data_IF_115395573512
#
_entry.id   IF_115395573512
#
_cell.length_a   1.000
_cell.length_b   1.000
_cell.length_c   1.000
_cell.angle_alpha   90.00
_cell.angle_beta   90.00
_cell.angle_gamma   90.00
#
_symmetry.space_group_name_H-M   'P 1'
#
loop_
_entity.id
_entity.type
_entity.pdbx_description
1 polymer ?
#
# COMPACT_ATOMS: atom_id res chain seq x y z
N UNK A 1 -8.30 -6.62 22.59
CA UNK A 1 -7.26 -5.83 22.25
C UNK A 1 -7.04 -5.04 21.33
N UNK A 2 -6.60 -3.99 20.87
CA UNK A 2 -6.31 -3.85 19.34
C UNK A 2 -5.07 -5.12 19.03
N UNK A 3 -5.15 -4.79 17.45
CA UNK A 3 -3.98 -5.47 16.29
C UNK A 3 -3.05 -4.32 16.50
N UNK A 4 -2.30 -4.55 16.29
CA UNK A 4 -1.01 -3.47 15.67
C UNK A 4 -0.39 -3.94 14.61
N UNK A 5 -0.63 -3.02 13.25
CA UNK A 5 0.32 -3.82 12.05
C UNK A 5 1.25 -2.37 11.42
N UNK A 6 2.33 -2.70 11.18
CA UNK A 6 3.40 -1.64 10.81
C UNK A 6 3.33 -1.97 9.45
N UNK A 7 2.96 -0.78 8.79
CA UNK A 7 3.52 -0.63 6.89
C UNK A 7 4.61 0.53 6.50
N UNK A 8 5.02 0.04 5.49
CA UNK A 8 6.24 0.81 4.92
C UNK A 8 5.88 1.46 3.99
N UNK A 9 6.31 2.85 4.16
CA UNK A 9 5.42 3.70 2.86
C UNK A 9 6.90 4.18 2.31
N UNK A 10 7.09 4.07 1.25
CA UNK A 10 8.32 4.37 -0.02
C UNK A 10 7.67 5.71 -0.86
N UNK A 11 8.31 6.84 -0.25
CA UNK A 11 7.90 8.38 -0.50
C UNK A 11 9.09 8.66 -1.85
N UNK A 12 8.84 9.28 -3.03
CA UNK A 12 9.63 10.04 -3.83
C UNK A 12 9.51 11.56 -4.05
N UNK A 13 9.94 12.36 -4.59
CA UNK A 13 9.60 13.73 -4.31
C UNK A 13 8.08 14.44 -5.12
N UNK A 14 7.82 13.26 -5.80
CA UNK A 14 6.12 13.79 -6.75
C UNK A 14 4.92 12.51 -5.71
N UNK A 15 5.34 11.62 -5.39
CA UNK A 15 4.51 10.39 -4.58
C UNK A 15 5.29 9.57 -3.80
N UNK A 16 4.01 8.57 -2.89
CA UNK A 16 4.72 7.95 -2.23
C UNK A 16 3.92 6.70 -2.43
N UNK A 17 4.20 5.19 -1.89
CA UNK A 17 3.20 3.90 -1.90
C UNK A 17 3.72 3.48 -0.67
N UNK A 18 2.16 2.44 -0.24
CA UNK A 18 2.83 1.39 0.99
C UNK A 18 2.56 0.52 0.79
N UNK A 19 3.85 -0.15 0.67
CA UNK A 19 3.58 -1.44 0.41
C UNK A 19 3.04 -2.80 1.29
N UNK A 20 2.20 -3.53 0.81
CA UNK A 20 0.97 -4.05 0.96
C UNK A 20 0.88 -6.04 0.58
N UNK A 21 0.94 -6.82 1.24
CA UNK A 21 1.35 -8.04 0.67
C UNK A 21 -0.09 -7.73 -0.44
N UNK A 22 0.11 -8.68 -1.28
CA UNK A 22 -1.48 -9.16 -2.11
C UNK A 22 -2.20 -9.85 -1.20
N UNK A 23 -1.91 -11.11 -1.01
CA UNK A 23 -2.66 -11.64 -0.22
C UNK A 23 -2.73 -11.22 0.68
N UNK A 24 -3.30 -10.60 1.44
CA UNK A 24 -3.55 -9.60 2.60
C UNK A 24 -4.90 -9.00 2.02
N UNK A 25 -4.45 -8.14 1.11
CA UNK A 25 -5.46 -7.80 0.62
C UNK A 25 -6.55 -8.16 0.05
N UNK A 26 -6.77 -9.71 -0.93
CA UNK A 26 -7.66 -10.43 -0.95
C UNK A 26 -8.46 -10.94 0.42
N UNK A 27 -7.57 -11.50 1.72
CA UNK A 27 -7.96 -11.20 2.62
C UNK A 27 -9.08 -10.50 3.37
N UNK A 28 -8.53 -9.03 3.33
CA UNK A 28 -9.51 -7.94 3.79
C UNK A 28 -10.48 -7.93 2.74
N UNK A 29 -10.66 -8.23 2.04
CA UNK A 29 -12.05 -8.15 0.21
C UNK A 29 -11.89 -6.76 -0.08
N UNK A 30 -10.44 -6.83 -0.21
CA UNK A 30 -10.12 -4.70 -0.97
C UNK A 30 -9.40 -5.22 -2.37
N UNK A 31 -8.86 -6.65 -2.83
CA UNK A 31 -8.06 -6.44 -3.79
C UNK A 31 -8.43 -6.09 -5.11
N UNK A 32 -10.03 -6.14 -4.94
CA UNK A 32 -10.46 -5.49 -6.55
C UNK A 32 -11.28 -4.34 -6.79
N UNK A 33 -10.45 -3.73 -5.56
CA UNK A 33 -10.97 -2.44 -5.09
C UNK A 33 -9.53 -1.51 -5.26
N UNK A 34 -8.82 -1.61 -5.36
CA UNK A 34 -7.50 -1.53 -5.90
C UNK A 34 -7.17 -1.08 -6.89
N UNK A 35 -6.81 0.40 -7.56
CA UNK A 35 -6.83 1.23 -8.86
C UNK A 35 -5.26 0.58 -9.45
N UNK A 36 -5.63 0.92 -10.89
CA UNK A 36 -4.29 1.02 -11.92
C UNK A 36 -2.82 1.70 -11.48
N UNK A 37 -3.44 2.97 -10.81
CA UNK A 37 -2.32 3.74 -10.30
C UNK A 37 -1.36 3.39 -9.08
N UNK A 38 -1.91 2.25 -8.53
CA UNK A 38 -1.11 1.45 -7.88
C UNK A 38 -0.16 0.71 -8.65
N UNK A 39 1.05 -0.31 -8.10
CA UNK A 39 2.22 -1.00 -8.52
C UNK A 39 2.09 -2.06 -7.78
N UNK A 40 2.77 -3.26 -8.82
CA UNK A 40 2.92 -4.52 -7.91
C UNK A 40 4.18 -5.38 -8.40
N UNK A 41 4.84 -5.64 -7.09
CA UNK A 41 6.26 -6.82 -7.52
C UNK A 41 6.41 -7.35 -6.61
N UNK A 42 5.92 -9.16 -7.29
CA UNK A 42 6.29 -10.18 -6.65
C UNK A 42 5.15 -10.37 -5.97
N UNK A 43 5.16 -10.36 -4.33
CA UNK A 43 4.36 -11.26 -3.80
C UNK A 43 3.30 -9.81 -2.90
N UNK A 44 4.00 -8.88 -3.48
CA UNK A 44 3.40 -6.90 -2.52
C UNK A 44 2.89 -6.41 -3.39
N UNK A 45 2.06 -5.30 -3.23
CA UNK A 45 1.44 -4.38 -3.58
C UNK A 45 1.92 -3.07 -2.89
N UNK A 46 1.89 -2.07 -3.78
CA UNK A 46 2.49 -0.85 -3.92
C UNK A 46 1.42 0.39 -3.64
N UNK A 47 0.50 0.59 -3.05
CA UNK A 47 -0.53 1.56 -2.99
C UNK A 47 -0.44 3.11 -3.09
N UNK A 48 -0.76 3.18 -3.72
CA UNK A 48 -0.47 5.08 -4.33
C UNK A 48 -1.29 5.65 -3.20
N UNK A 49 -0.78 6.55 -2.60
CA UNK A 49 -0.91 7.51 -1.25
C UNK A 49 -2.54 8.33 -1.44
N UNK A 50 -2.51 9.36 -2.71
CA UNK A 50 -3.77 9.57 -3.24
C UNK A 50 -4.98 8.65 -3.28
N UNK A 51 -4.48 7.78 -3.97
CA UNK A 51 -5.99 6.66 -4.79
C UNK A 51 -6.16 5.66 -3.36
N UNK A 52 -5.42 4.67 -3.46
CA UNK A 52 -5.77 3.03 -2.78
C UNK A 52 -4.95 3.16 -1.28
N UNK A 53 -4.20 3.97 -0.48
CA UNK A 53 -3.63 3.92 0.88
C UNK A 53 -5.12 4.37 1.59
N UNK A 54 -6.27 5.37 1.56
CA UNK A 54 -7.13 5.15 2.30
C UNK A 54 -8.13 4.03 2.21
N UNK A 55 -7.98 3.29 0.93
CA UNK A 55 -9.20 2.30 0.88
C UNK A 55 -8.68 0.90 1.99
N UNK A 56 -7.32 1.11 2.08
CA UNK A 56 -6.52 -0.12 3.07
C UNK A 56 -6.80 0.38 4.18
N UNK A 57 -6.69 1.56 4.60
CA UNK A 57 -6.80 2.44 5.81
C UNK A 57 -8.05 1.88 6.64
N UNK A 58 -8.69 2.31 6.01
CA UNK A 58 -10.32 2.34 6.53
C UNK A 58 -10.62 0.40 6.23
N UNK A 59 -10.07 -0.40 5.78
CA UNK A 59 -10.36 -1.79 5.46
C UNK A 59 -9.32 -2.60 7.17
N UNK A 60 -8.06 -1.80 7.19
CA UNK A 60 -7.52 -2.12 8.56
C UNK A 60 -8.18 -1.68 9.63
N UNK A 61 -8.62 -0.41 9.68
CA UNK A 61 -9.09 0.20 11.01
C UNK A 61 -10.55 -0.27 11.04
N UNK A 62 -11.53 -0.71 9.94
CA UNK A 62 -13.17 -1.58 10.06
C UNK A 62 -12.56 -2.72 11.27
N UNK A 63 -11.05 -3.76 10.78
CA UNK A 63 -11.04 -4.84 11.40
C UNK A 63 -10.29 -4.73 12.65
N UNK A 64 -10.08 -3.14 13.25
CA UNK A 64 -9.54 -3.10 14.81
C UNK A 64 -8.31 -3.07 14.85
N UNK A 65 -7.07 -3.11 13.49
CA UNK A 65 -5.84 -2.50 13.66
C UNK A 65 -5.52 -1.13 13.81
N UNK A 66 -4.45 -1.21 14.77
CA UNK A 66 -3.62 0.33 15.11
C UNK A 66 -2.79 0.09 14.20
N UNK A 67 -2.26 1.24 13.32
CA UNK A 67 -1.73 1.39 12.20
C UNK A 67 -0.65 2.34 12.49
N UNK A 68 0.73 1.62 12.40
CA UNK A 68 2.03 2.56 12.34
C UNK A 68 2.51 2.55 11.23
N UNK A 69 3.28 3.26 10.66
CA UNK A 69 3.70 3.94 9.29
C UNK A 69 5.41 3.80 9.67
N UNK A 70 5.81 3.58 8.60
CA UNK A 70 7.80 3.42 8.43
C UNK A 70 8.06 3.99 7.25
N UNK A 71 8.02 5.35 7.13
CA UNK A 71 8.58 5.68 6.15
C UNK A 71 9.90 6.10 5.27
N UNK A 72 9.97 6.00 4.32
CA UNK A 72 11.68 6.02 3.67
C UNK A 72 11.14 7.05 2.56
N UNK A 73 12.57 8.21 2.30
CA UNK A 73 12.02 8.86 0.90
C UNK A 73 13.56 8.72 0.37
N UNK A 74 13.29 9.21 -1.18
CA UNK A 74 14.16 9.20 -1.93
C UNK A 74 14.06 10.63 -2.12
N UNK A 75 15.22 11.42 -3.04
CA UNK A 75 15.50 12.74 -3.88
C UNK A 75 14.98 12.27 -5.10
N UNK A 76 15.57 10.72 -4.90
CA UNK A 76 15.48 10.17 -7.06
C UNK A 76 14.01 9.91 -6.89
N UNK A 77 13.64 9.66 -8.46
CA UNK A 77 12.52 9.02 -8.84
C UNK A 77 12.64 7.32 -8.09
N UNK A 78 11.73 6.87 -7.56
CA UNK A 78 11.69 6.06 -6.81
C UNK A 78 11.44 4.60 -8.22
N UNK A 79 11.93 3.55 -7.73
CA UNK A 79 12.23 2.62 -8.56
C UNK A 79 10.56 1.86 -8.89
N UNK A 80 9.99 1.88 -7.80
CA UNK A 80 8.40 1.73 -7.97
C UNK A 80 7.42 1.79 -9.02
N UNK A 81 8.02 3.35 -10.02
CA UNK A 81 7.54 3.67 -11.11
C UNK A 81 8.12 2.68 -12.05
N UNK A 82 9.08 1.57 -11.96
CA UNK A 82 8.99 1.09 -12.89
C UNK A 82 8.10 -0.20 -12.77
N UNK A 83 7.56 -0.27 -11.50
CA UNK A 83 7.26 -1.77 -11.27
C UNK A 83 5.23 -2.06 -12.04
N UNK A 84 5.34 -3.02 -12.43
CA UNK A 84 4.20 -3.40 -13.37
C UNK A 84 3.05 -2.68 -12.62
N UNK A 85 1.75 -2.12 -13.56
CA UNK A 85 0.80 -2.04 -12.38
C UNK A 85 -0.30 -2.61 -12.02
N UNK A 86 -0.75 -2.51 -10.78
CA UNK A 86 -1.49 -3.42 -9.70
C UNK A 86 -2.67 -4.10 -11.17
N UNK A 87 -2.74 -5.59 -10.80
CA UNK A 87 -3.80 -6.32 -11.13
C UNK A 87 -3.98 -7.27 -10.11
N UNK A 88 -5.51 -7.87 -10.35
CA UNK A 88 -5.50 -8.46 -9.06
C UNK A 88 -5.12 -10.52 -9.33
#
# INVERSE_FOLDING_TARGET
MAKKISIKVFGDPGHAWARFPKAKLVSLGIADKITPYSYQNGTNAFLEEDCDLSTLLTALKAKGYEIKFNESFTNKQSKIRGYCTYQI
#
